data_IF_816201518369
#
_entry.id   IF_816201518369
#
_cell.length_a   1.000
_cell.length_b   1.000
_cell.length_c   1.000
_cell.angle_alpha   90.00
_cell.angle_beta   90.00
_cell.angle_gamma   90.00
#
_symmetry.space_group_name_H-M   'P 1'
#
loop_
_entity.id
_entity.type
_entity.pdbx_description
1 polymer ?
#
# COMPACT_ATOMS: atom_id res chain seq x y z
N UNK A 1 -30.49 -39.06 -27.36
CA UNK A 1 -30.39 -38.55 -25.66
C UNK A 1 -29.61 -37.25 -25.57
N UNK A 2 -29.58 -36.60 -25.61
CA UNK A 2 -28.81 -35.11 -25.69
C UNK A 2 -28.42 -34.98 -24.03
N UNK A 3 -27.45 -34.92 -23.84
CA UNK A 3 -27.16 -34.96 -21.96
C UNK A 3 -27.00 -33.15 -21.57
N UNK A 4 -28.19 -32.92 -20.80
CA UNK A 4 -28.28 -31.95 -20.11
C UNK A 4 -26.98 -31.72 -19.23
N UNK A 5 -25.78 -31.67 -19.79
CA UNK A 5 -25.05 -30.98 -18.19
C UNK A 5 -25.42 -29.45 -17.50
N UNK A 6 -26.03 -29.67 -16.54
CA UNK A 6 -26.37 -28.58 -16.08
C UNK A 6 -24.80 -27.96 -15.33
N UNK A 7 -24.65 -26.87 -15.25
CA UNK A 7 -23.65 -26.28 -14.96
C UNK A 7 -23.88 -26.24 -13.43
N UNK A 8 -23.35 -27.45 -12.73
CA UNK A 8 -23.49 -27.55 -11.27
C UNK A 8 -22.28 -26.49 -10.88
N UNK A 9 -22.52 -25.14 -10.57
CA UNK A 9 -21.84 -24.31 -9.75
C UNK A 9 -20.61 -24.51 -8.70
N UNK A 10 -19.46 -25.42 -8.64
CA UNK A 10 -18.76 -26.15 -7.73
C UNK A 10 -18.85 -25.09 -6.58
N UNK A 11 -19.38 -25.84 -5.36
CA UNK A 11 -19.35 -25.10 -4.31
C UNK A 11 -17.65 -25.29 -3.40
N UNK A 12 -17.29 -24.08 -3.49
CA UNK A 12 -16.05 -23.52 -2.94
C UNK A 12 -15.39 -23.55 -1.42
N UNK A 13 -14.90 -24.12 -1.06
CA UNK A 13 -14.05 -23.52 0.54
C UNK A 13 -13.15 -22.94 0.38
N UNK A 14 -13.05 -21.58 0.51
CA UNK A 14 -12.02 -20.85 0.23
C UNK A 14 -11.69 -20.00 1.65
N UNK A 15 -10.19 -20.34 1.83
CA UNK A 15 -9.27 -19.65 3.16
C UNK A 15 -8.62 -18.13 2.46
N UNK A 16 -9.48 -17.46 3.48
CA UNK A 16 -8.46 -16.09 3.02
C UNK A 16 -7.75 -15.83 4.76
N UNK A 17 -6.83 -14.95 3.72
CA UNK A 17 -5.76 -14.44 5.04
C UNK A 17 -5.47 -13.07 5.19
N UNK A 18 -5.60 -12.52 6.78
CA UNK A 18 -5.28 -11.25 6.86
C UNK A 18 -4.20 -10.94 7.75
N UNK A 19 -3.88 -9.76 7.58
CA UNK A 19 -3.29 -9.93 9.23
C UNK A 19 -3.83 -9.40 10.35
N UNK A 20 -5.48 -8.29 10.07
CA UNK A 20 -6.16 -7.95 11.01
C UNK A 20 -7.69 -7.97 10.50
N UNK A 21 -8.37 -8.64 11.36
CA UNK A 21 -9.74 -8.38 11.17
C UNK A 21 -10.71 -7.77 12.75
N UNK A 22 -10.17 -6.09 12.59
CA UNK A 22 -10.04 -6.16 14.02
C UNK A 22 -10.63 -4.31 13.93
N UNK A 23 -10.75 -3.96 12.81
CA UNK A 23 -11.19 -2.21 13.23
C UNK A 23 -11.51 -1.46 12.13
N UNK A 24 -12.42 -2.39 10.66
CA UNK A 24 -12.84 -1.40 9.53
C UNK A 24 -11.63 -0.80 8.94
N UNK A 25 -10.16 -1.61 9.17
CA UNK A 25 -9.32 -0.54 8.23
C UNK A 25 -9.57 -0.95 6.52
N UNK A 26 -8.44 -0.70 5.67
CA UNK A 26 -8.11 -1.04 4.60
C UNK A 26 -8.76 -2.14 3.71
N UNK A 27 -7.96 -2.99 4.07
CA UNK A 27 -7.47 -4.49 3.35
C UNK A 27 -8.75 -5.82 4.50
N UNK A 28 -9.23 -4.79 5.28
CA UNK A 28 -10.32 -5.21 6.41
C UNK A 28 -11.80 -5.63 5.94
N UNK A 29 -12.05 -4.23 5.45
CA UNK A 29 -12.88 -4.13 4.64
C UNK A 29 -13.35 -4.97 2.97
N UNK A 30 -12.01 -4.59 2.39
CA UNK A 30 -12.03 -6.10 1.49
C UNK A 30 -12.24 -7.54 1.27
N UNK A 31 -11.44 -7.76 2.89
CA UNK A 31 -11.92 -9.38 3.20
C UNK A 31 -13.65 -9.85 3.19
N UNK A 32 -14.06 -8.60 4.26
CA UNK A 32 -15.61 -8.72 4.57
C UNK A 32 -16.53 -8.97 3.46
N UNK A 33 -15.40 -7.91 2.57
CA UNK A 33 -16.65 -7.88 1.11
C UNK A 33 -16.32 -9.25 0.36
N UNK A 34 -15.21 -9.59 0.20
CA UNK A 34 -14.99 -10.73 -0.68
C UNK A 34 -15.59 -12.05 0.31
N UNK A 35 -15.91 -12.05 1.63
CA UNK A 35 -16.29 -13.41 2.39
C UNK A 35 -17.36 -12.97 2.11
N UNK A 36 -18.27 -12.21 2.19
CA UNK A 36 -19.78 -12.15 2.28
C UNK A 36 -20.25 -12.24 0.89
N UNK A 37 -19.73 -11.90 -0.31
CA UNK A 37 -19.78 -11.76 -1.04
C UNK A 37 -19.60 -13.66 -1.97
N UNK A 38 -18.77 -14.21 -1.67
CA UNK A 38 -18.83 -15.41 -1.90
C UNK A 38 -20.04 -16.26 -1.28
N UNK A 39 -20.06 -15.80 0.36
CA UNK A 39 -20.64 -16.76 0.78
C UNK A 39 -22.32 -16.03 0.06
N UNK A 40 -23.03 -15.23 -0.32
CA UNK A 40 -23.53 -14.88 -1.42
C UNK A 40 -24.18 -15.74 -2.16
N UNK A 41 -23.06 -15.97 -2.91
CA UNK A 41 -22.64 -16.67 -4.45
C UNK A 41 -22.65 -18.64 -3.80
N UNK A 42 -22.92 -18.46 -2.81
CA UNK A 42 -23.40 -20.15 -2.20
C UNK A 42 -21.79 -21.31 -2.01
N UNK A 43 -20.69 -19.90 -1.71
CA UNK A 43 -19.74 -20.87 -1.47
C UNK A 43 -18.96 -20.59 0.16
N UNK A 44 -18.47 -21.58 0.56
CA UNK A 44 -17.84 -21.35 2.48
C UNK A 44 -16.60 -21.06 2.44
N UNK A 45 -16.30 -19.99 3.49
CA UNK A 45 -15.35 -18.73 3.58
C UNK A 45 -14.82 -18.83 4.86
N UNK A 46 -13.37 -19.17 5.11
CA UNK A 46 -13.13 -19.02 6.19
C UNK A 46 -12.07 -18.00 6.17
N UNK A 47 -11.97 -17.28 7.17
CA UNK A 47 -11.16 -16.17 7.43
C UNK A 47 -9.86 -16.43 8.65
N UNK A 48 -8.30 -16.36 8.30
CA UNK A 48 -7.36 -16.43 8.51
C UNK A 48 -6.48 -15.12 8.94
N UNK A 49 -6.68 -14.40 10.63
CA UNK A 49 -5.83 -13.50 11.25
C UNK A 49 -5.91 -13.09 12.30
N UNK A 50 -4.42 -12.83 12.63
CA UNK A 50 -3.81 -13.55 13.84
C UNK A 50 -4.40 -12.09 14.75
N UNK A 51 -4.87 -11.18 14.71
CA UNK A 51 -5.91 -10.22 15.17
C UNK A 51 -6.92 -9.66 14.86
N UNK A 52 -7.75 -10.35 15.86
CA UNK A 52 -9.21 -10.30 15.53
C UNK A 52 -9.38 -9.13 16.50
N UNK A 53 -10.83 -8.78 16.27
CA UNK A 53 -11.58 -7.75 17.02
C UNK A 53 -13.09 -7.70 16.59
N UNK A 54 -13.59 -7.05 16.89
CA UNK A 54 -15.25 -6.64 16.79
C UNK A 54 -15.86 -7.00 15.14
N UNK A 55 -14.91 -6.71 14.57
CA UNK A 55 -15.54 -7.32 12.95
C UNK A 55 -15.36 -8.58 12.44
N UNK A 56 -14.33 -9.21 13.32
CA UNK A 56 -14.34 -10.89 13.43
C UNK A 56 -15.47 -11.25 14.28
N UNK A 57 -16.02 -10.52 14.93
CA UNK A 57 -17.51 -11.03 15.77
C UNK A 57 -18.67 -11.06 14.76
N UNK A 58 -18.52 -9.55 14.11
CA UNK A 58 -20.04 -9.65 13.30
C UNK A 58 -19.62 -10.39 12.01
N UNK A 59 -18.79 -10.88 11.53
CA UNK A 59 -18.36 -11.75 10.71
C UNK A 59 -18.79 -13.15 11.13
N UNK A 60 -18.59 -13.55 12.38
CA UNK A 60 -18.81 -14.81 12.99
C UNK A 60 -20.61 -14.71 12.71
N UNK A 61 -21.08 -13.75 13.38
CA UNK A 61 -22.25 -13.74 13.47
C UNK A 61 -23.05 -13.91 12.10
N UNK A 62 -22.71 -13.60 10.95
CA UNK A 62 -23.19 -13.78 9.45
C UNK A 62 -22.71 -15.32 9.13
N UNK A 63 -22.27 -16.15 9.91
CA UNK A 63 -21.67 -17.49 9.66
C UNK A 63 -20.26 -17.54 8.93
N UNK A 64 -19.72 -16.45 8.85
CA UNK A 64 -18.26 -17.38 8.42
C UNK A 64 -17.54 -17.59 9.61
N UNK A 65 -16.44 -18.62 9.30
CA UNK A 65 -15.60 -19.11 10.16
C UNK A 65 -14.60 -18.53 9.96
N UNK A 66 -14.20 -17.66 11.55
CA UNK A 66 -13.18 -16.22 11.59
C UNK A 66 -12.22 -16.89 12.80
N UNK A 67 -10.64 -17.36 12.54
CA UNK A 67 -10.02 -17.70 13.05
C UNK A 67 -8.90 -17.12 13.26
N UNK A 68 -8.19 -17.01 14.21
CA UNK A 68 -6.57 -16.34 14.31
C UNK A 68 -5.66 -17.12 14.59
N UNK A 69 -5.93 -18.63 15.10
CA UNK A 69 -4.71 -19.82 14.53
C UNK A 69 -5.24 -20.74 13.85
N UNK A 70 -4.53 -21.09 12.81
CA UNK A 70 -4.55 -22.13 11.54
C UNK A 70 -4.70 -23.47 12.29
N UNK A 71 -4.73 -23.76 13.40
CA UNK A 71 -5.33 -25.11 13.81
C UNK A 71 -6.47 -25.04 14.25
N UNK A 72 -7.76 -24.30 13.95
CA UNK A 72 -8.68 -24.24 14.24
C UNK A 72 -9.56 -24.27 12.75
N UNK A 73 -8.54 -23.85 11.85
CA UNK A 73 -9.26 -24.35 10.24
C UNK A 73 -8.48 -25.43 10.03
N UNK A 74 -9.59 -26.50 10.49
CA UNK A 74 -9.81 -28.35 10.36
C UNK A 74 -10.26 -28.94 9.33
N UNK A 75 -10.99 -28.07 8.38
CA UNK A 75 -11.78 -28.08 7.16
C UNK A 75 -10.49 -27.69 5.95
N UNK A 76 -10.22 -28.38 5.14
CA UNK A 76 -9.31 -28.67 4.03
C UNK A 76 -9.29 -27.77 3.20
N UNK A 77 -9.38 -26.31 2.88
CA UNK A 77 -9.61 -25.46 1.66
C UNK A 77 -9.50 -26.29 0.35
N UNK A 78 -10.77 -25.37 -0.77
CA UNK A 78 -10.02 -26.10 -2.39
C UNK A 78 -8.96 -25.28 -2.55
N UNK A 79 -9.48 -24.07 -2.18
CA UNK A 79 -8.51 -22.86 -2.53
C UNK A 79 -7.81 -21.71 -1.18
N UNK A 80 -6.53 -21.18 -1.68
CA UNK A 80 -6.63 -20.32 -0.54
C UNK A 80 -6.55 -19.09 -1.32
N UNK A 81 -6.75 -18.19 -0.78
CA UNK A 81 -6.73 -16.39 -1.00
C UNK A 81 -5.87 -15.96 -0.24
N UNK A 82 -4.36 -15.98 -0.79
CA UNK A 82 -3.49 -14.84 -0.29
C UNK A 82 -3.50 -14.12 -0.06
N UNK A 83 -3.29 -12.73 1.17
CA UNK A 83 -3.39 -11.44 1.15
C UNK A 83 -2.39 -11.24 2.16
N UNK A 84 -1.39 -10.11 2.18
CA UNK A 84 -0.41 -10.28 2.94
C UNK A 84 0.81 -11.42 3.36
N UNK A 85 1.90 -11.33 3.62
CA UNK A 85 2.60 -12.53 3.32
C UNK A 85 3.13 -13.46 4.86
N UNK A 86 2.36 -12.66 5.86
CA UNK A 86 2.53 -13.76 7.05
C UNK A 86 1.57 -14.56 7.41
N UNK A 87 0.38 -14.11 7.44
CA UNK A 87 -0.72 -14.99 7.15
C UNK A 87 -0.90 -16.31 6.15
N UNK A 88 -0.53 -15.73 4.87
CA UNK A 88 -0.47 -16.25 3.63
C UNK A 88 0.49 -17.46 3.88
N UNK A 89 2.04 -17.23 4.22
CA UNK A 89 2.84 -18.35 4.64
C UNK A 89 2.43 -19.78 5.43
N UNK A 90 1.58 -19.12 6.42
CA UNK A 90 0.68 -19.90 7.39
C UNK A 90 -0.26 -20.73 6.79
N UNK A 91 -1.07 -20.42 6.04
CA UNK A 91 -1.98 -21.28 5.34
C UNK A 91 -1.10 -21.98 4.44
N UNK A 92 -0.68 -21.60 3.32
CA UNK A 92 0.34 -22.52 2.77
C UNK A 92 1.16 -23.93 3.26
N UNK A 93 2.01 -23.79 4.52
CA UNK A 93 2.34 -24.30 5.12
C UNK A 93 1.88 -25.43 5.66
N UNK A 94 0.16 -25.18 6.31
CA UNK A 94 -0.40 -26.04 6.72
C UNK A 94 -0.77 -26.61 5.94
N UNK A 95 -1.20 -26.43 4.55
CA UNK A 95 -2.36 -27.01 3.21
C UNK A 95 -1.64 -27.21 2.16
N UNK A 96 -0.36 -27.91 2.20
CA UNK A 96 0.57 -28.11 1.30
C UNK A 96 0.21 -28.33 -0.47
N UNK A 97 -0.84 -28.80 -0.63
CA UNK A 97 -1.18 -29.70 -1.11
C UNK A 97 -2.43 -28.63 -2.30
N UNK A 98 -2.91 -27.66 -1.37
CA UNK A 98 -4.14 -26.29 -1.90
C UNK A 98 -3.68 -25.61 -3.01
N UNK A 99 -4.00 -24.69 -3.93
CA UNK A 99 -3.71 -24.08 -4.92
C UNK A 99 -4.19 -22.75 -4.30
N UNK A 100 -2.99 -21.77 -4.60
CA UNK A 100 -3.56 -20.39 -3.78
C UNK A 100 -3.49 -19.65 -4.75
N UNK A 101 -4.39 -18.35 -4.78
CA UNK A 101 -3.73 -16.98 -5.46
C UNK A 101 -3.47 -15.59 -4.61
N UNK A 102 -2.91 -14.70 -4.81
CA UNK A 102 -2.04 -14.17 -3.69
C UNK A 102 -2.76 -12.70 -4.13
N UNK A 103 -3.29 -11.64 -3.93
CA UNK A 103 -3.48 -10.39 -3.98
C UNK A 103 -2.52 -9.02 -3.52
N UNK A 104 -2.22 -8.33 -4.13
CA UNK A 104 -1.65 -7.65 -3.60
C UNK A 104 -2.23 -6.27 -3.88
N UNK A 105 -2.75 -5.17 -2.78
CA UNK A 105 -3.40 -4.73 -2.05
C UNK A 105 -2.67 -2.85 -2.29
N UNK A 106 -1.66 -3.21 -2.41
CA UNK A 106 -0.57 -2.03 -2.19
C UNK A 106 0.68 -1.97 -3.08
N UNK A 107 1.45 -1.19 -4.33
CA UNK A 107 2.61 -1.16 -4.46
C UNK A 107 3.69 -0.95 -3.75
N UNK A 108 3.16 -0.15 -2.64
CA UNK A 108 4.28 0.07 -1.33
C UNK A 108 4.37 -0.57 0.01
N UNK A 109 3.85 -1.49 0.46
CA UNK A 109 4.18 -1.89 1.29
C UNK A 109 4.89 -3.50 1.31
N UNK A 110 5.94 -3.84 1.89
CA UNK A 110 6.48 -4.70 1.71
C UNK A 110 5.61 -6.27 2.31
N UNK A 111 5.24 -6.03 3.23
CA UNK A 111 3.82 -7.30 3.36
C UNK A 111 3.08 -7.44 2.54
N UNK A 112 2.81 -6.75 1.63
CA UNK A 112 1.75 -6.86 0.10
C UNK A 112 2.72 -7.51 -1.06
N UNK A 113 3.92 -7.15 -0.50
CA UNK A 113 4.32 -7.50 -2.25
C UNK A 113 4.84 -8.75 -2.49
N UNK A 114 4.46 -9.42 -3.59
CA UNK A 114 4.21 -10.52 -4.07
C UNK A 114 5.37 -11.28 -3.75
N UNK A 115 5.27 -12.40 -3.51
CA UNK A 115 6.52 -13.04 -3.35
C UNK A 115 6.31 -15.15 -3.77
N UNK A 116 7.27 -15.24 -4.71
CA UNK A 116 6.41 -16.62 -5.73
C UNK A 116 6.72 -17.89 -5.03
N UNK A 117 5.79 -18.24 -4.93
CA UNK A 117 5.68 -19.80 -4.03
C UNK A 117 5.02 -21.07 -5.58
N UNK A 118 5.32 -21.85 -5.33
CA UNK A 118 4.77 -22.95 -6.28
C UNK A 118 3.35 -23.43 -6.04
N UNK A 119 2.67 -23.31 -4.60
CA UNK A 119 0.98 -23.00 -4.47
C UNK A 119 0.92 -21.91 -5.02
N UNK A 120 1.09 -20.95 -5.24
CA UNK A 120 0.59 -19.43 -5.93
C UNK A 120 0.69 -19.80 -7.15
N UNK A 121 -0.87 -19.96 -7.95
CA UNK A 121 -0.50 -20.10 -9.38
C UNK A 121 -1.13 -18.81 -10.08
N UNK A 122 -1.90 -18.11 -9.36
CA UNK A 122 -1.89 -16.79 -10.22
C UNK A 122 -1.77 -15.46 -8.72
N UNK A 123 -2.00 -14.17 -9.52
CA UNK A 123 -1.54 -13.30 -8.77
C UNK A 123 -2.48 -12.13 -9.02
N UNK A 124 -3.53 -11.13 -7.99
CA UNK A 124 -4.41 -10.53 -7.77
C UNK A 124 -3.57 -9.25 -7.66
N UNK A 125 -3.40 -8.12 -8.85
CA UNK A 125 -3.56 -6.66 -8.36
C UNK A 125 -4.37 -5.87 -8.51
N UNK A 126 -4.93 -4.94 -7.44
CA UNK A 126 -6.10 -3.90 -6.96
C UNK A 126 -5.76 -2.86 -8.21
N UNK A 127 -4.97 -2.37 -8.57
CA UNK A 127 -4.69 -1.51 -9.38
C UNK A 127 -3.59 -1.40 -10.25
N UNK A 128 -3.27 -0.42 -11.37
CA UNK A 128 -2.44 -0.02 -12.42
C UNK A 128 -0.41 -0.21 -11.44
N UNK A 129 -0.77 0.64 -10.15
CA UNK A 129 -0.03 0.33 -9.39
C UNK A 129 0.94 -0.63 -8.94
N UNK A 130 -0.02 -1.21 -8.17
CA UNK A 130 0.03 -3.04 -7.65
C UNK A 130 0.41 -3.94 -8.76
N UNK A 131 -0.20 -3.67 -9.99
CA UNK A 131 0.28 -4.99 -11.16
C UNK A 131 1.54 -4.17 -11.55
N UNK A 132 2.54 -3.00 -11.47
CA UNK A 132 3.62 -2.47 -12.43
C UNK A 132 4.25 -3.46 -10.91
N UNK A 133 3.86 -3.40 -9.83
CA UNK A 133 4.89 -3.70 -8.53
C UNK A 133 4.56 -5.35 -8.49
N UNK A 134 3.96 -6.07 -8.88
CA UNK A 134 4.43 -7.26 -9.21
C UNK A 134 4.81 -7.84 -10.50
N UNK A 135 4.68 -7.08 -11.48
CA UNK A 135 5.70 -7.15 -12.88
C UNK A 135 6.98 -7.19 -12.43
N UNK A 136 7.65 -5.78 -11.62
CA UNK A 136 8.58 -5.69 -11.19
C UNK A 136 9.50 -6.88 -10.16
N UNK A 137 8.60 -7.16 -9.13
CA UNK A 137 8.48 -9.15 -8.43
C UNK A 137 9.01 -10.43 -9.46
N UNK A 138 8.79 -10.00 -10.82
CA UNK A 138 8.52 -11.37 -11.90
C UNK A 138 7.30 -12.12 -11.83
N UNK A 139 6.72 -11.48 -11.12
CA UNK A 139 5.10 -11.71 -11.68
C UNK A 139 4.90 -12.29 -12.94
N UNK A 140 4.83 -13.39 -13.67
CA UNK A 140 4.23 -13.54 -14.96
C UNK A 140 2.98 -13.12 -15.52
N UNK A 141 2.82 -12.08 -16.50
CA UNK A 141 2.17 -11.30 -16.73
C UNK A 141 0.20 -12.12 -17.35
N UNK A 142 0.69 -13.31 -17.64
CA UNK A 142 -0.32 -13.95 -17.84
C UNK A 142 -0.81 -14.76 -17.04
N UNK A 143 -0.27 -14.91 -15.58
CA UNK A 143 -0.85 -15.23 -14.06
C UNK A 143 -1.03 -14.04 -13.31
N UNK A 144 -1.12 -13.10 -13.97
CA UNK A 144 -1.73 -11.66 -13.49
C UNK A 144 -3.09 -11.31 -14.02
N UNK A 145 -3.83 -10.89 -12.93
CA UNK A 145 -4.99 -10.05 -12.99
C UNK A 145 -5.38 -8.68 -11.92
N UNK A 146 -6.08 -8.13 -12.66
CA UNK A 146 -6.15 -7.14 -12.28
C UNK A 146 -7.57 -6.90 -11.92
N UNK A 147 -7.78 -7.03 -10.55
CA UNK A 147 -9.42 -6.65 -10.00
C UNK A 147 -9.30 -5.88 -9.00
N UNK A 148 -10.42 -4.85 -9.85
CA UNK A 148 -10.43 -3.21 -9.23
C UNK A 148 -11.77 -3.46 -7.83
N UNK A 149 -11.40 -2.44 -6.34
CA UNK A 149 -12.08 -2.37 -5.49
C UNK A 149 -13.58 -2.44 -5.99
N UNK A 150 -14.33 -2.67 -5.35
CA UNK A 150 -15.46 -2.61 -4.99
C UNK A 150 -16.75 -2.29 -4.18
N UNK A 151 -17.69 -1.59 -4.40
CA UNK A 151 -18.83 -1.61 -3.03
C UNK A 151 -19.83 -2.66 -3.74
N UNK A 152 -20.58 -2.97 -2.56
CA UNK A 152 -21.83 -3.33 -2.43
C UNK A 152 -23.03 -2.59 -2.25
N UNK A 153 -23.57 -2.57 -3.71
CA UNK A 153 -24.16 -1.61 -3.91
C UNK A 153 -25.99 -1.87 -3.31
N UNK A 154 -25.79 -3.37 -2.91
CA UNK A 154 -27.02 -3.67 -1.92
C UNK A 154 -26.92 -2.87 -0.78
N UNK A 155 -26.26 -2.81 0.22
CA UNK A 155 -25.84 -1.66 0.68
C UNK A 155 -25.73 -0.24 0.53
N UNK A 156 -24.97 0.37 -0.12
CA UNK A 156 -25.01 1.56 -0.88
C UNK A 156 -26.11 1.80 -1.76
N UNK A 157 -26.97 2.55 -1.23
CA UNK A 157 -27.95 2.75 -2.14
C UNK A 157 -27.79 4.56 -2.80
N UNK A 158 -28.08 4.54 -4.24
CA UNK A 158 -28.01 6.22 -4.17
C UNK A 158 -28.89 7.18 -3.16
N UNK A 159 -28.10 8.45 -3.18
CA UNK A 159 -29.01 9.75 -2.81
C UNK A 159 -29.97 10.35 -3.37
N UNK A 160 -30.49 10.84 -2.71
CA UNK A 160 -31.55 12.22 -3.53
C UNK A 160 -30.50 13.08 -4.42
N UNK A 161 -30.63 13.77 -5.39
CA UNK A 161 -29.94 14.60 -6.10
C UNK A 161 -29.11 15.82 -5.46
N UNK A 162 -28.19 15.72 -6.06
CA UNK A 162 -27.20 17.30 -4.90
C UNK A 162 -28.09 18.35 -5.26
N UNK A 163 -27.74 19.28 -4.43
CA UNK A 163 -28.33 20.75 -4.65
C UNK A 163 -27.49 21.30 -5.59
N UNK A 164 -27.82 22.57 -6.07
CA UNK A 164 -27.21 23.38 -7.07
C UNK A 164 -25.90 24.02 -6.71
N UNK A 165 -25.61 23.99 -5.39
CA UNK A 165 -24.73 24.52 -4.25
C UNK A 165 -25.14 23.76 -3.12
N UNK A 166 -22.70 23.21 -3.16
CA UNK A 166 -23.53 22.14 -1.94
C UNK A 166 -23.21 22.90 -0.67
N UNK A 167 -23.48 22.19 0.03
CA UNK A 167 -23.51 23.08 2.12
C UNK A 167 -22.97 21.61 2.67
N UNK A 168 -23.32 21.07 2.60
CA UNK A 168 -22.53 19.73 3.91
C UNK A 168 -21.37 18.93 2.93
N UNK A 169 -20.54 18.87 3.62
CA UNK A 169 -19.53 17.62 3.27
C UNK A 169 -18.78 16.55 4.53
N UNK A 170 -17.95 16.07 4.08
CA UNK A 170 -17.77 15.18 4.65
C UNK A 170 -16.31 14.62 4.30
N UNK A 171 -15.33 14.71 5.70
CA UNK A 171 -13.65 14.18 5.14
C UNK A 171 -13.91 12.73 5.73
N UNK A 172 -13.52 11.85 5.22
CA UNK A 172 -12.83 10.85 5.44
C UNK A 172 -11.42 10.23 5.73
N UNK A 173 -10.70 10.25 6.67
CA UNK A 173 -9.52 10.13 6.95
C UNK A 173 -8.90 9.26 7.79
N UNK A 174 -7.58 8.93 7.27
CA UNK A 174 -6.63 7.80 8.60
C UNK A 174 -6.14 8.90 9.09
N UNK A 175 -5.53 10.13 8.71
CA UNK A 175 -4.20 11.01 9.70
C UNK A 175 -4.82 12.26 9.92
N UNK A 176 -4.17 13.07 10.28
CA UNK A 176 -4.06 14.24 10.63
C UNK A 176 -4.07 15.29 9.93
N UNK A 177 -3.16 15.37 8.72
CA UNK A 177 -1.46 16.46 8.42
C UNK A 177 -2.46 17.43 7.43
N UNK A 178 -3.59 16.62 6.81
CA UNK A 178 -4.58 17.62 5.65
C UNK A 178 -5.92 18.01 6.28
N UNK A 179 -6.45 18.09 7.32
CA UNK A 179 -7.14 18.35 7.75
C UNK A 179 -7.71 19.75 7.87
N UNK A 180 -6.30 20.33 8.19
CA UNK A 180 -6.64 21.97 8.43
C UNK A 180 -6.68 22.45 7.00
N UNK A 181 -6.10 22.04 6.35
CA UNK A 181 -6.19 22.44 4.70
C UNK A 181 -7.84 22.21 4.31
N UNK A 182 -8.30 21.28 4.80
CA UNK A 182 -10.02 21.07 4.71
C UNK A 182 -10.87 21.52 5.13
N UNK A 183 -10.22 21.73 6.60
CA UNK A 183 -11.40 22.93 7.29
C UNK A 183 -11.45 24.24 6.56
N UNK A 184 -10.18 24.41 6.63
CA UNK A 184 -9.92 25.93 6.03
C UNK A 184 -10.84 26.04 4.73
N UNK A 185 -10.82 25.64 3.39
CA UNK A 185 -11.36 25.60 2.25
C UNK A 185 -12.43 25.27 2.49
N UNK A 186 -13.26 24.30 3.53
CA UNK A 186 -14.85 24.22 3.68
C UNK A 186 -15.38 25.60 3.67
N UNK A 187 -14.37 26.06 5.01
CA UNK A 187 -15.31 27.62 5.68
C UNK A 187 -14.94 28.85 4.74
N UNK A 188 -13.84 28.68 3.83
CA UNK A 188 -13.73 30.00 3.36
C UNK A 188 -14.90 29.83 2.07
N UNK A 189 -15.38 28.30 1.66
CA UNK A 189 -16.52 28.19 1.19
C UNK A 189 -18.05 27.87 1.43
N UNK A 190 -18.10 28.53 2.50
CA UNK A 190 -19.39 27.86 3.62
C UNK A 190 -20.35 26.96 3.36
N UNK A 191 -19.14 26.27 3.76
CA UNK A 191 -19.70 24.49 3.43
C UNK A 191 -19.45 24.20 5.32
N UNK A 192 -20.28 23.48 5.52
CA UNK A 192 -20.39 22.29 6.80
C UNK A 192 -19.52 21.11 6.71
N UNK A 193 -18.52 21.18 7.41
CA UNK A 193 -17.29 20.14 7.24
C UNK A 193 -17.52 19.04 8.67
N UNK A 194 -18.23 17.41 8.74
CA UNK A 194 -17.59 16.56 9.27
C UNK A 194 -16.80 16.26 9.10
N UNK A 195 -15.99 14.85 9.88
CA UNK A 195 -14.75 14.27 9.86
C UNK A 195 -14.95 12.86 10.30
N UNK A 196 -14.61 12.37 9.98
CA UNK A 196 -14.84 10.71 10.23
C UNK A 196 -13.65 9.50 10.01
N UNK A 197 -13.13 8.93 10.97
CA UNK A 197 -12.45 8.35 10.92
C UNK A 197 -11.34 7.96 11.69
N UNK A 198 -9.65 7.38 11.83
CA UNK A 198 -8.99 7.29 12.60
C UNK A 198 -8.07 8.40 13.43
N UNK A 199 -8.39 9.23 12.29
CA UNK A 199 -7.82 10.63 13.36
C UNK A 199 -8.50 11.89 13.70
N UNK A 200 -10.15 11.34 13.94
CA UNK A 200 -10.59 11.86 14.60
C UNK A 200 -11.60 11.07 16.00
N UNK A 201 -11.29 9.91 16.36
CA UNK A 201 -11.41 8.65 17.11
C UNK A 201 -12.94 8.64 16.63
N UNK A 202 -13.58 9.15 15.88
CA UNK A 202 -15.04 9.22 15.36
C UNK A 202 -15.05 8.04 14.45
N UNK A 203 -15.54 6.74 14.53
CA UNK A 203 -15.53 5.82 13.44
C UNK A 203 -17.53 5.72 13.08
N UNK A 204 -17.58 5.42 11.99
CA UNK A 204 -18.64 5.22 11.45
C UNK A 204 -19.01 3.58 10.89
N UNK A 205 -19.71 2.54 11.67
CA UNK A 205 -19.93 1.44 11.44
C UNK A 205 -20.94 1.28 10.17
N UNK A 206 -22.19 2.20 9.69
CA UNK A 206 -23.08 2.44 9.11
C UNK A 206 -22.73 3.61 7.67
N UNK A 207 -21.46 3.67 7.33
CA UNK A 207 -21.02 4.76 6.27
C UNK A 207 -22.36 5.14 5.21
N UNK A 208 -22.51 3.33 4.70
CA UNK A 208 -23.52 3.34 3.56
C UNK A 208 -25.12 4.12 4.37
N UNK A 209 -25.86 4.65 5.08
CA UNK A 209 -25.88 5.31 6.09
C UNK A 209 -25.88 6.95 6.32
N UNK A 210 -25.14 7.12 6.49
CA UNK A 210 -23.83 8.26 6.67
C UNK A 210 -23.86 9.21 5.27
N UNK A 211 -23.49 8.87 4.45
CA UNK A 211 -22.74 9.45 3.18
C UNK A 211 -24.04 10.20 2.48
N UNK A 212 -25.51 9.72 2.03
CA UNK A 212 -26.88 10.27 1.60
C UNK A 212 -26.85 12.07 2.14
N UNK A 213 -26.12 12.01 3.36
CA UNK A 213 -26.47 13.42 4.20
C UNK A 213 -25.07 14.69 3.79
N UNK A 214 -24.66 14.13 2.76
CA UNK A 214 -23.54 14.73 2.12
C UNK A 214 -23.31 15.33 1.19
N UNK A 215 -22.91 16.70 0.24
CA UNK A 215 -22.79 16.87 -0.96
C UNK A 215 -21.71 16.91 -1.43
N UNK A 216 -20.56 16.76 -0.85
CA UNK A 216 -19.04 16.85 -1.24
C UNK A 216 -18.54 15.91 -0.16
N UNK A 217 -17.59 15.16 -0.45
CA UNK A 217 -16.93 14.24 0.42
C UNK A 217 -15.65 13.97 0.00
N UNK A 218 -14.47 14.19 0.94
CA UNK A 218 -13.08 14.34 0.56
C UNK A 218 -12.76 12.59 1.20
N UNK A 219 -12.17 12.10 0.36
CA UNK A 219 -11.59 10.89 0.69
C UNK A 219 -10.55 9.96 -0.09
N UNK A 220 -10.43 8.93 -0.16
CA UNK A 220 -9.39 8.28 -1.22
C UNK A 220 -9.60 6.84 -0.83
N UNK A 221 -9.28 6.42 -2.61
CA UNK A 221 -9.62 4.73 -2.39
C UNK A 221 -10.59 4.22 -2.17
N UNK A 222 -11.41 3.11 -1.80
CA UNK A 222 -12.81 2.60 -1.98
C UNK A 222 -13.73 3.79 -0.85
N UNK A 223 -13.12 4.85 -0.31
CA UNK A 223 -14.16 5.71 0.20
C UNK A 223 -14.61 6.17 -0.80
N UNK A 224 -13.49 6.53 -1.47
CA UNK A 224 -13.89 8.04 -2.45
C UNK A 224 -14.83 6.73 -3.51
N UNK A 225 -14.50 5.70 -3.94
CA UNK A 225 -15.60 4.83 -4.52
C UNK A 225 -17.03 4.91 -3.98
N UNK A 226 -17.38 4.40 -2.84
CA UNK A 226 -18.33 4.16 -1.73
C UNK A 226 -18.75 5.63 -2.00
N UNK A 227 -18.68 7.04 -2.03
CA UNK A 227 -18.70 8.10 -1.71
C UNK A 227 -19.85 8.13 -3.14
N UNK A 228 -18.95 7.99 -4.26
CA UNK A 228 -19.23 8.48 -6.03
C UNK A 228 -20.48 7.20 -5.93
N UNK A 229 -20.28 6.02 -5.77
CA UNK A 229 -21.63 5.14 -6.36
C UNK A 229 -22.95 5.80 -5.21
N UNK A 230 -22.31 6.45 -4.18
CA UNK A 230 -24.08 6.75 -3.24
C UNK A 230 -24.48 7.80 -4.35
N UNK A 231 -23.31 9.15 -4.64
CA UNK A 231 -23.70 10.14 -5.39
C UNK A 231 -23.27 11.21 -4.83
N UNK A 232 -22.73 11.14 -4.13
CA UNK A 232 -22.00 12.42 -3.66
C UNK A 232 -20.90 13.01 -4.26
N UNK A 233 -20.21 14.29 -4.77
CA UNK A 233 -19.34 14.90 -5.68
C UNK A 233 -18.12 14.49 -4.78
N UNK A 234 -16.83 14.06 -5.21
CA UNK A 234 -16.00 13.63 -4.85
C UNK A 234 -14.87 14.43 -4.53
N UNK A 235 -14.15 15.01 -4.15
CA UNK A 235 -12.52 15.41 -3.75
C UNK A 235 -11.70 14.00 -3.56
N UNK A 236 -10.64 13.75 -4.68
CA UNK A 236 -9.80 12.67 -4.24
C UNK A 236 -8.57 13.42 -3.71
N UNK A 237 -8.41 13.02 -2.36
CA UNK A 237 -7.10 14.20 -1.31
C UNK A 237 -6.61 13.01 0.33
N UNK A 238 -5.25 12.93 0.14
CA UNK A 238 -5.53 12.92 1.67
C UNK A 238 -4.11 13.12 2.71
N UNK A 239 -3.34 12.77 3.15
CA UNK A 239 -2.08 13.27 3.97
C UNK A 239 -1.20 12.71 3.20
N UNK A 240 -1.12 11.81 1.97
CA UNK A 240 0.04 11.94 1.50
C UNK A 240 -0.03 12.80 -0.14
N UNK A 241 -2.03 13.63 -0.27
CA UNK A 241 -1.77 14.24 -1.34
C UNK A 241 -2.75 14.20 -2.02
N UNK A 242 -2.59 15.34 -3.11
CA UNK A 242 -4.26 15.83 -3.84
C UNK A 242 -4.39 15.27 -5.40
N UNK A 243 -5.27 14.55 -5.86
CA UNK A 243 -5.70 14.26 -6.96
C UNK A 243 -6.63 15.36 -7.54
N UNK A 244 -7.57 15.87 -7.14
CA UNK A 244 -8.78 16.96 -7.19
C UNK A 244 -10.31 16.25 -7.40
N UNK A 245 -10.67 17.29 -8.16
CA UNK A 245 -12.20 16.90 -8.24
C UNK A 245 -12.52 15.54 -9.17
N UNK A 246 -13.22 14.13 -8.51
CA UNK A 246 -13.71 13.49 -9.48
C UNK A 246 -14.75 14.46 -10.16
N UNK A 247 -14.35 14.03 -11.47
CA UNK A 247 -15.53 14.51 -12.42
C UNK A 247 -15.66 12.96 -13.92
N UNK A 248 -16.72 13.49 -14.74
CA UNK A 248 -16.81 12.97 -15.96
C UNK A 248 -15.17 12.54 -16.98
N UNK A 249 -14.81 13.81 -16.95
CA UNK A 249 -13.50 13.53 -17.69
C UNK A 249 -12.40 12.88 -17.03
N UNK A 250 -12.32 12.12 -16.25
CA UNK A 250 -11.30 11.40 -15.20
C UNK A 250 -11.61 10.60 -15.04
N UNK A 251 -12.94 10.32 -14.39
CA UNK A 251 -13.63 9.03 -13.77
C UNK A 251 -13.16 7.53 -14.22
N UNK A 252 -12.97 7.43 -15.83
CA UNK A 252 -12.63 5.89 -16.23
C UNK A 252 -10.94 5.91 -15.89
N UNK A 253 -10.07 6.52 -16.47
CA UNK A 253 -8.79 7.06 -15.34
C UNK A 253 -8.20 6.81 -14.04
N UNK A 254 -9.20 7.25 -13.55
CA UNK A 254 -9.00 7.04 -11.83
C UNK A 254 -9.59 5.51 -11.30
N UNK A 255 -10.23 5.36 -12.14
CA UNK A 255 -10.70 4.27 -11.62
C UNK A 255 -9.75 3.08 -12.12
N UNK A 256 -8.87 3.19 -13.00
CA UNK A 256 -7.75 2.00 -13.04
C UNK A 256 -6.59 2.39 -11.92
N UNK A 257 -6.95 3.35 -11.17
CA UNK A 257 -5.99 3.61 -10.37
C UNK A 257 -6.42 3.31 -8.37
N UNK A 258 -7.85 3.21 -9.13
CA UNK A 258 -8.28 2.90 -7.63
C UNK A 258 -9.16 3.79 -6.73
N UNK A 259 -9.02 5.40 -7.36
CA UNK A 259 -8.96 6.30 -6.96
C UNK A 259 -8.06 6.72 -5.90
N UNK A 260 -7.23 6.00 -5.81
CA UNK A 260 -6.40 5.40 -4.70
C UNK A 260 -4.37 6.35 -5.17
N UNK A 261 -4.18 6.14 -4.17
CA UNK A 261 -2.07 6.51 -3.85
C UNK A 261 -1.64 6.96 -5.28
N UNK A 262 -1.69 6.59 -5.79
CA UNK A 262 -0.72 6.89 -7.67
C UNK A 262 -1.81 7.71 -7.57
N UNK A 263 -2.74 8.83 -7.62
CA UNK A 263 -3.49 9.94 -8.42
C UNK A 263 -3.12 10.90 -7.35
N UNK A 264 -2.27 10.83 -6.39
CA UNK A 264 -1.94 11.72 -5.23
C UNK A 264 -0.78 12.59 -5.39
N UNK A 265 -0.19 13.22 -6.88
CA UNK A 265 0.44 13.79 -6.94
C UNK A 265 0.38 15.63 -6.37
N UNK A 266 -0.41 16.08 -6.23
CA UNK A 266 -0.28 17.18 -6.04
C UNK A 266 0.12 17.61 -4.24
N UNK A 267 0.06 18.48 -3.59
CA UNK A 267 0.01 19.07 -2.26
C UNK A 267 -1.82 19.26 -1.96
N UNK A 268 -2.14 18.89 -0.76
CA UNK A 268 -3.04 18.70 -0.10
C UNK A 268 -3.44 20.62 0.52
N UNK A 269 -3.21 21.29 -0.80
CA UNK A 269 -3.31 23.20 0.01
C UNK A 269 -5.24 23.31 -0.06
N UNK A 270 -4.86 24.71 0.71
CA UNK A 270 -6.25 25.48 0.63
C UNK A 270 -6.65 26.04 -0.59
N UNK A 271 -5.60 26.08 -1.51
CA UNK A 271 -5.96 26.93 -2.68
C UNK A 271 -6.60 25.49 -3.77
N UNK A 272 -5.80 24.37 -4.04
CA UNK A 272 -5.94 23.41 -4.45
C UNK A 272 -7.30 23.17 -4.20
N UNK A 273 -7.65 22.62 -2.98
CA UNK A 273 -9.29 22.40 -2.38
C UNK A 273 -10.26 23.68 -3.29
N UNK A 274 -10.18 24.60 -2.53
CA UNK A 274 -11.05 25.84 -3.00
C UNK A 274 -11.45 25.55 -4.42
N UNK A 275 -10.20 25.63 -5.72
CA UNK A 275 -10.43 24.85 -6.81
C UNK A 275 -10.99 23.96 -7.11
N UNK A 276 -10.72 22.59 -6.64
CA UNK A 276 -11.85 21.73 -6.59
C UNK A 276 -13.79 22.10 -6.25
N UNK A 277 -13.48 22.49 -5.03
CA UNK A 277 -14.74 22.75 -4.34
C UNK A 277 -15.85 23.55 -5.60
N UNK A 278 -14.97 25.00 -6.36
CA UNK A 278 -15.41 25.79 -7.42
C UNK A 278 -16.04 25.27 -8.26
N UNK A 279 -15.45 23.96 -8.65
CA UNK A 279 -16.01 22.94 -9.49
C UNK A 279 -16.78 22.13 -9.91
N UNK A 280 -17.71 21.99 -8.32
CA UNK A 280 -18.62 21.35 -8.11
C UNK A 280 -19.85 21.58 -9.12
N UNK A 281 -20.51 20.43 -9.79
CA UNK A 281 -21.44 20.46 -10.71
C UNK A 281 -22.08 18.81 -10.43
N UNK A 282 -23.93 19.29 -9.35
CA UNK A 282 -24.57 18.54 -9.64
C UNK A 282 -24.89 17.22 -10.57
N UNK A 283 -24.78 17.60 -11.57
CA UNK A 283 -25.23 16.98 -12.45
C UNK A 283 -24.05 16.58 -13.59
N UNK A 284 -23.05 16.74 -12.98
CA UNK A 284 -21.67 15.82 -13.56
C UNK A 284 -21.39 14.64 -12.41
N UNK A 285 -21.73 14.83 -11.24
CA UNK A 285 -21.61 13.98 -9.85
C UNK A 285 -22.53 12.88 -10.80
N UNK A 286 -23.60 12.92 -10.49
CA UNK A 286 -24.99 12.21 -11.10
C UNK A 286 -24.32 11.08 -11.98
N UNK A 287 -23.72 11.86 -13.05
CA UNK A 287 -23.00 10.72 -14.33
C UNK A 287 -22.07 10.54 -13.74
N UNK A 288 -21.13 10.59 -12.67
CA UNK A 288 -20.15 9.76 -11.84
C UNK A 288 -20.49 8.87 -11.03
N UNK A 289 -21.64 9.12 -10.85
CA UNK A 289 -22.00 7.80 -9.69
C UNK A 289 -22.59 6.81 -10.78
N UNK A 290 -23.75 7.02 -11.88
CA UNK A 290 -24.51 6.50 -12.87
C UNK A 290 -22.67 5.05 -13.17
N UNK A 291 -21.74 6.18 -13.24
CA UNK A 291 -20.63 5.13 -14.13
C UNK A 291 -19.90 4.29 -12.85
N UNK A 292 -20.01 4.58 -11.43
CA UNK A 292 -19.34 3.58 -10.75
C UNK A 292 -20.06 2.79 -10.13
N UNK A 293 -21.32 2.75 -10.50
CA UNK A 293 -22.76 2.10 -9.99
C UNK A 293 -22.84 0.92 -11.06
N UNK A 294 -22.22 1.03 -12.59
CA UNK A 294 -22.23 0.34 -13.77
C UNK A 294 -20.74 -0.95 -13.13
N UNK A 295 -19.54 -0.38 -12.97
CA UNK A 295 -18.33 -0.91 -12.73
C UNK A 295 -17.94 -1.12 -11.81
N UNK A 296 -18.29 -1.00 -10.46
CA UNK A 296 -17.79 -1.50 -9.11
C UNK A 296 -18.94 -2.13 -8.06
N UNK A 297 -19.52 -3.11 -8.98
CA UNK A 297 -20.67 -3.95 -8.32
C UNK A 297 -19.79 -4.75 -7.43
N UNK A 298 -19.85 -5.63 -6.24
CA UNK A 298 -19.61 -6.29 -5.82
C UNK A 298 -19.96 -8.12 -6.79
N UNK A 299 -20.88 -7.70 -7.35
CA UNK A 299 -20.84 -9.13 -7.72
C UNK A 299 -20.37 -9.06 -9.08
N UNK A 300 -19.89 -8.40 -9.97
CA UNK A 300 -18.83 -8.54 -10.89
C UNK A 300 -17.07 -8.85 -10.25
N UNK A 301 -16.74 -8.16 -8.81
CA UNK A 301 -15.72 -8.65 -8.25
C UNK A 301 -15.36 -10.00 -7.73
N UNK A 302 -17.00 -10.82 -7.37
CA UNK A 302 -16.93 -11.85 -7.06
C UNK A 302 -16.45 -12.84 -7.98
N UNK A 303 -17.05 -12.83 -9.40
CA UNK A 303 -16.72 -13.09 -10.61
C UNK A 303 -15.81 -13.25 -10.70
N UNK A 304 -15.42 -12.17 -11.01
CA UNK A 304 -13.25 -12.27 -11.46
C UNK A 304 -13.06 -12.78 -10.18
N UNK A 305 -12.99 -12.82 -9.02
CA UNK A 305 -12.15 -13.76 -8.15
C UNK A 305 -12.35 -15.22 -7.71
N UNK A 306 -13.55 -15.81 -8.65
CA UNK A 306 -14.00 -17.12 -8.92
C UNK A 306 -13.45 -17.55 -10.19
N UNK A 307 -13.35 -16.42 -11.25
CA UNK A 307 -12.74 -16.78 -12.21
C UNK A 307 -11.14 -17.04 -11.86
N UNK A 308 -10.29 -16.28 -11.35
CA UNK A 308 -9.11 -16.78 -10.76
C UNK A 308 -8.79 -17.71 -9.86
N UNK A 309 -9.77 -18.26 -9.01
CA UNK A 309 -9.45 -19.37 -8.29
C UNK A 309 -10.24 -20.33 -9.15
N UNK A 310 -10.90 -20.57 -10.13
CA UNK A 310 -11.17 -21.81 -11.09
C UNK A 310 -10.16 -21.90 -11.68
N UNK A 311 -9.11 -21.25 -12.53
CA UNK A 311 -8.14 -21.00 -13.33
C UNK A 311 -6.82 -21.60 -12.28
N UNK A 312 -6.50 -20.66 -11.27
CA UNK A 312 -5.69 -21.38 -10.14
C UNK A 312 -5.74 -23.18 -9.75
N UNK A 313 -7.27 -23.48 -9.70
CA UNK A 313 -7.48 -24.88 -9.34
C UNK A 313 -7.03 -25.93 -10.27
N UNK A 314 -7.52 -25.26 -11.89
CA UNK A 314 -7.32 -26.13 -13.10
C UNK A 314 -5.96 -26.59 -13.73
N UNK A 315 -5.07 -25.19 -13.14
CA UNK A 315 -3.82 -25.01 -13.84
C UNK A 315 -2.83 -26.26 -13.12
N UNK A 316 -2.47 -27.04 -14.15
CA UNK A 316 -1.56 -28.24 -14.29
C UNK A 316 -0.20 -27.60 -13.31
N UNK A 317 0.26 -28.49 -11.95
CA UNK A 317 1.89 -28.13 -11.80
C UNK A 317 2.62 -29.45 -11.42
N UNK A 318 3.84 -29.07 -11.76
CA UNK A 318 4.80 -30.49 -12.04
C UNK A 318 5.25 -30.57 -10.94
N UNK A 319 5.08 -29.56 -9.47
CA UNK A 319 5.47 -29.40 -8.56
C UNK A 319 5.99 -30.52 -7.95
N UNK A 320 7.11 -30.70 -7.35
CA UNK A 320 7.51 -31.90 -6.05
C UNK A 320 7.23 -31.16 -4.99
N UNK A 321 6.82 -32.36 -3.77
CA UNK A 321 6.79 -31.84 -2.46
C UNK A 321 8.47 -31.44 -1.70
N UNK A 322 8.93 -31.87 -2.31
CA UNK A 322 10.07 -31.07 -1.67
C UNK A 322 10.19 -29.74 -1.96
N UNK A 323 10.37 -29.46 -3.68
CA UNK A 323 10.31 -27.71 -4.05
C UNK A 323 9.14 -27.27 -3.46
N UNK A 324 7.93 -27.75 -2.86
CA UNK A 324 7.21 -26.92 -1.95
C UNK A 324 7.56 -26.47 -0.43
N UNK A 325 8.22 -27.66 -0.30
CA UNK A 325 8.86 -27.17 1.64
C UNK A 325 9.71 -26.53 1.09
N UNK A 326 10.74 -26.55 -0.12
CA UNK A 326 12.01 -25.54 0.00
C UNK A 326 11.24 -23.71 0.11
N UNK A 327 10.45 -23.94 -0.85
CA UNK A 327 9.72 -22.73 -1.05
C UNK A 327 9.64 -22.06 0.40
N UNK A 328 8.51 -22.88 0.85
CA UNK A 328 7.85 -22.54 2.37
C UNK A 328 9.27 -22.45 3.07
N UNK A 329 10.32 -23.02 3.13
CA UNK A 329 11.52 -22.65 4.29
C UNK A 329 11.96 -21.41 3.84
N UNK A 330 12.18 -21.30 2.37
CA UNK A 330 12.71 -19.56 1.38
C UNK A 330 11.85 -18.71 2.28
N UNK A 331 10.64 -18.74 2.37
CA UNK A 331 9.53 -18.23 2.95
C UNK A 331 9.91 -17.61 4.10
N UNK A 332 10.20 -18.43 4.90
CA UNK A 332 10.63 -18.50 6.65
C UNK A 332 11.51 -17.93 6.82
N UNK A 333 12.35 -18.25 5.79
CA UNK A 333 13.72 -17.36 5.81
C UNK A 333 13.79 -15.99 5.57
N UNK A 334 13.10 -15.64 4.77
CA UNK A 334 12.85 -14.21 4.35
C UNK A 334 12.06 -13.23 5.28
N UNK A 335 10.64 -14.00 6.27
CA UNK A 335 9.66 -12.99 6.81
C UNK A 335 9.96 -13.38 8.46
N UNK A 336 10.32 -14.33 8.86
CA UNK A 336 10.83 -14.76 10.09
C UNK A 336 11.71 -14.28 10.42
N UNK A 337 11.50 -13.49 11.60
CA UNK A 337 12.41 -12.74 12.39
C UNK A 337 14.08 -13.79 13.09
N UNK A 338 15.36 -12.69 12.42
CA UNK A 338 15.84 -13.40 12.67
C UNK A 338 16.80 -11.91 12.53
N UNK A 339 18.51 -12.62 12.98
CA UNK A 339 19.13 -11.31 13.44
C UNK A 339 19.89 -10.67 11.49
N UNK A 340 19.53 -11.53 10.19
CA UNK A 340 19.53 -11.08 9.42
C UNK A 340 18.58 -9.81 8.67
N UNK A 341 19.06 -8.83 8.51
CA UNK A 341 17.68 -8.00 8.44
C UNK A 341 17.45 -8.40 6.40
N UNK A 342 16.15 -9.07 6.62
CA UNK A 342 15.49 -9.44 5.38
C UNK A 342 14.44 -8.79 5.60
N UNK A 343 13.41 -9.31 4.47
CA UNK A 343 11.88 -8.81 4.08
C UNK A 343 11.19 -8.48 5.37
N UNK A 344 11.67 -9.35 7.12
CA UNK A 344 10.67 -9.11 8.19
C UNK A 344 11.64 -7.47 8.39
N UNK A 345 12.04 -7.55 8.19
CA UNK A 345 12.67 -6.11 8.98
C UNK A 345 11.84 -4.75 8.69
N UNK A 346 11.74 -4.93 7.14
CA UNK A 346 10.89 -4.32 6.40
C UNK A 346 9.43 -3.95 7.08
N UNK A 347 8.97 -5.20 7.22
CA UNK A 347 7.19 -5.57 7.57
C UNK A 347 7.60 -4.68 8.85
N UNK A 348 8.09 -5.43 9.83
CA UNK A 348 8.19 -5.17 11.33
C UNK A 348 8.30 -2.87 11.33
N UNK A 349 9.15 -2.29 10.21
CA UNK A 349 9.16 -1.33 10.12
C UNK A 349 7.70 -0.52 9.67
N UNK A 350 7.49 -1.03 8.98
CA UNK A 350 6.09 -0.78 7.77
C UNK A 350 4.90 -0.91 9.39
N UNK A 351 4.88 -2.29 10.06
CA UNK A 351 3.46 -2.38 10.69
C UNK A 351 3.75 -1.50 12.34
N UNK A 352 4.82 -1.25 12.54
CA UNK A 352 5.27 -1.17 13.69
C UNK A 352 6.15 0.50 14.12
N UNK A 353 6.07 0.80 13.16
CA UNK A 353 6.92 2.16 13.09
C UNK A 353 8.58 1.82 13.54
N UNK A 354 8.75 0.26 13.94
CA UNK A 354 9.98 -0.09 14.60
C UNK A 354 10.96 0.79 13.58
N UNK A 355 11.77 1.80 14.28
CA UNK A 355 13.35 2.41 12.82
C UNK A 355 14.31 0.93 13.93
N UNK A 356 14.49 0.59 12.49
CA UNK A 356 15.44 -0.79 12.30
C UNK A 356 16.90 0.89 12.09
N UNK A 357 17.37 0.37 13.17
CA UNK A 357 18.90 1.43 12.93
C UNK A 357 19.07 1.22 11.62
N UNK A 358 19.33 2.56 10.77
CA UNK A 358 19.56 2.34 9.50
C UNK A 358 20.99 1.35 9.14
N UNK A 359 21.16 0.84 8.35
CA UNK A 359 22.54 0.07 8.67
C UNK A 359 23.75 1.25 8.18
N UNK A 360 24.47 1.41 8.67
CA UNK A 360 25.40 2.55 9.20
C UNK A 360 26.48 2.63 8.18
N UNK A 361 26.00 1.67 7.34
CA UNK A 361 26.87 1.24 5.93
C UNK A 361 26.52 2.50 4.96
N UNK A 362 24.74 1.85 4.77
CA UNK A 362 24.00 2.80 3.98
C UNK A 362 24.05 4.35 4.38
N UNK A 363 23.58 4.56 5.90
CA UNK A 363 23.99 5.71 6.27
C UNK A 363 25.20 6.77 5.85
N UNK A 364 26.34 6.36 5.62
CA UNK A 364 27.42 6.70 5.71
C UNK A 364 27.53 6.70 4.15
N UNK A 365 27.31 5.84 3.27
CA UNK A 365 26.66 6.16 1.83
C UNK A 365 26.15 7.03 0.87
N UNK A 366 24.56 7.78 2.27
CA UNK A 366 23.76 8.59 2.05
C UNK A 366 24.23 9.94 2.09
N UNK A 367 24.95 9.97 3.54
CA UNK A 367 26.01 11.22 4.19
C UNK A 367 27.28 11.32 3.00
N UNK A 368 28.34 10.52 2.17
CA UNK A 368 29.11 10.54 1.72
C UNK A 368 28.26 11.67 0.06
N UNK A 369 26.86 10.83 -0.16
CA UNK A 369 26.53 11.32 -1.50
C UNK A 369 26.22 12.49 -1.39
N UNK A 370 25.34 12.93 -0.06
CA UNK A 370 25.24 14.00 0.04
C UNK A 370 26.49 15.26 0.27
N UNK A 371 27.34 15.07 0.62
CA UNK A 371 28.80 15.93 0.50
C UNK A 371 29.14 16.09 -0.86
N UNK A 372 29.05 14.76 -1.66
CA UNK A 372 29.40 14.97 -2.95
C UNK A 372 28.45 16.15 -3.91
N UNK A 373 27.21 15.91 -3.42
CA UNK A 373 26.52 16.86 -3.65
C UNK A 373 26.50 18.82 -3.65
N UNK A 374 26.72 18.65 -2.31
CA UNK A 374 27.22 20.14 -1.68
C UNK A 374 28.88 20.40 -2.24
N UNK A 375 29.20 20.07 -2.60
CA UNK A 375 30.48 20.10 -3.59
C UNK A 375 30.55 20.15 -4.53
N UNK A 376 29.35 19.32 -5.32
CA UNK A 376 29.01 20.04 -6.85
C UNK A 376 28.84 21.42 -6.57
N UNK A 377 27.09 21.85 -5.57
CA UNK A 377 27.08 23.16 -5.64
C UNK A 377 28.12 23.71 -5.15
N UNK A 378 28.56 23.77 -4.57
CA UNK A 378 29.79 24.95 -4.15
C UNK A 378 30.56 25.22 -5.06
N UNK A 379 31.11 24.17 -5.71
CA UNK A 379 31.76 24.06 -7.38
C UNK A 379 30.91 25.58 -8.54
N UNK A 380 29.97 24.94 -8.48
CA UNK A 380 28.96 26.03 -8.94
C UNK A 380 28.68 26.89 -8.69
N UNK A 381 28.81 27.86 -7.54
CA UNK A 381 28.82 28.92 -6.92
C UNK A 381 30.31 29.53 -7.31
N UNK A 382 31.40 28.95 -7.10
CA UNK A 382 32.17 29.77 -7.33
C UNK A 382 32.27 30.25 -8.66
N UNK A 383 32.25 29.02 -9.50
CA UNK A 383 31.88 29.28 -11.00
C UNK A 383 31.01 30.40 -11.32
N UNK A 384 30.05 30.59 -10.88
CA UNK A 384 29.13 31.82 -10.75
C UNK A 384 29.89 32.99 -10.24
N UNK A 385 30.60 33.05 -9.74
CA UNK A 385 31.58 33.92 -8.77
C UNK A 385 32.37 34.59 -9.72
N UNK A 386 33.02 33.90 -10.28
CA UNK A 386 34.18 34.46 -11.59
C UNK A 386 33.17 34.70 -13.15
N UNK A 387 31.99 34.05 -13.27
CA UNK A 387 31.48 34.85 -14.44
C UNK A 387 30.52 36.13 -14.33
N UNK A 388 30.34 36.39 -12.88
CA UNK A 388 30.13 37.57 -12.11
C UNK A 388 31.57 38.70 -11.84
N UNK A 389 32.52 38.40 -12.38
CA UNK A 389 33.56 38.64 -12.11
C UNK A 389 33.92 39.73 -13.68
N UNK A 390 33.37 38.34 -14.56
CA UNK A 390 34.00 38.44 -15.79
C UNK A 390 32.71 39.64 -16.77
N UNK A 391 31.77 39.96 -16.04
CA UNK A 391 30.70 41.51 -16.49
C UNK A 391 31.72 42.41 -15.91
N UNK A 392 31.92 42.88 -17.47
CA UNK A 392 33.27 44.31 -17.20
C UNK A 392 32.44 45.89 -16.21
N UNK A 393 33.99 46.17 -15.80
CA UNK A 393 33.60 47.57 -14.89
C UNK A 393 32.56 48.28 -15.08
N UNK A 394 31.56 48.62 -15.40
CA UNK A 394 30.40 49.63 -15.92
C UNK A 394 29.48 48.72 -14.49
N UNK A 395 29.28 47.90 -13.37
CA UNK A 395 28.39 47.49 -12.65
C UNK A 395 29.26 47.64 -10.84
N UNK A 396 28.39 48.84 -10.57
CA UNK A 396 28.93 49.40 -8.61
C UNK A 396 29.57 48.13 -8.13
N UNK A 397 30.72 48.98 -6.79
CA UNK A 397 31.45 48.12 -5.89
C UNK A 397 30.39 47.30 -4.89
N UNK A 398 29.84 46.98 -4.78
CA UNK A 398 28.25 46.40 -4.62
C UNK A 398 28.84 44.97 -4.85
N UNK A 399 28.47 44.78 -6.30
CA UNK A 399 28.66 43.20 -6.76
C UNK A 399 29.84 42.65 -6.45
N UNK A 400 30.89 43.40 -6.46
CA UNK A 400 32.11 42.88 -6.46
C UNK A 400 33.14 42.74 -5.22
N UNK A 401 32.12 42.95 -4.16
CA UNK A 401 32.22 43.16 -2.36
C UNK A 401 31.07 41.48 -2.20
N UNK A 402 30.06 41.76 -3.07
CA UNK A 402 29.45 40.28 -2.45
C UNK A 402 29.85 39.04 -3.62
N UNK A 403 30.59 39.66 -4.48
CA UNK A 403 31.52 38.42 -5.13
C UNK A 403 32.60 37.59 -4.43
N UNK A 404 33.31 38.86 -3.62
CA UNK A 404 34.17 38.56 -2.61
C UNK A 404 33.68 37.41 -1.76
N UNK A 405 32.51 37.90 -0.97
CA UNK A 405 32.10 37.35 0.07
C UNK A 405 31.50 35.96 -0.17
N UNK A 406 31.13 35.48 -1.77
CA UNK A 406 30.24 34.43 -1.80
C UNK A 406 31.58 33.38 -2.63
N UNK A 407 32.89 34.09 -2.75
CA UNK A 407 33.97 32.78 -2.65
C UNK A 407 34.52 32.89 -1.24
N UNK A 408 34.72 33.39 -0.74
CA UNK A 408 34.94 32.94 0.98
C UNK A 408 34.02 32.42 1.84
N UNK A 409 33.04 32.52 1.75
CA UNK A 409 31.73 31.39 2.37
C UNK A 409 31.86 30.02 0.96
N UNK A 410 32.31 30.00 0.06
CA UNK A 410 32.50 28.75 -1.12
C UNK A 410 33.75 28.33 -0.60
N UNK A 411 34.73 29.02 -0.38
CA UNK A 411 35.72 27.96 0.48
C UNK A 411 35.62 27.85 1.87
N UNK A 412 35.27 28.80 2.67
CA UNK A 412 34.44 28.25 4.09
C UNK A 412 34.36 26.87 4.03
N UNK A 413 32.72 26.75 3.45
CA UNK A 413 32.17 25.73 3.23
C UNK A 413 32.86 24.02 2.52
N UNK A 414 33.31 24.57 1.46
CA UNK A 414 34.29 23.51 1.13
C UNK A 414 35.61 22.91 2.31
N UNK A 415 36.45 23.74 2.86
CA UNK A 415 36.77 23.79 4.13
C UNK A 415 36.20 22.66 4.89
N UNK A 416 34.92 23.07 5.43
CA UNK A 416 34.37 22.08 6.42
C UNK A 416 33.68 20.85 5.89
N UNK A 417 33.21 21.09 4.96
CA UNK A 417 32.92 19.12 4.28
C UNK A 417 34.02 18.39 3.78
N UNK A 418 35.20 18.95 3.56
CA UNK A 418 36.24 18.32 3.20
C UNK A 418 36.47 17.46 5.42
N UNK A 419 36.56 18.32 6.02
CA UNK A 419 36.38 17.53 7.32
C UNK A 419 35.29 16.76 7.75
N UNK A 420 34.12 16.97 7.52
CA UNK A 420 33.37 16.08 7.56
C UNK A 420 33.23 14.86 6.65
N UNK A 421 34.26 14.78 5.65
CA UNK A 421 34.19 13.36 4.94
C UNK A 421 35.14 12.74 5.63
N UNK A 422 35.90 13.54 5.96
CA UNK A 422 37.79 12.52 6.64
C UNK A 422 37.10 12.31 8.20
N UNK A 423 36.11 12.71 8.38
CA UNK A 423 35.49 12.36 10.45
C UNK A 423 34.53 11.18 9.73
N UNK A 424 33.94 11.49 8.72
CA UNK A 424 32.72 10.35 8.52
C UNK A 424 33.65 8.79 7.95
N UNK A 425 34.97 8.74 7.28
CA UNK A 425 35.64 8.13 6.64
C UNK A 425 36.74 7.23 7.41
N UNK A 426 36.85 8.23 8.47
CA UNK A 426 37.37 7.73 10.13
C UNK A 426 36.40 6.71 10.57
N UNK A 427 34.84 7.28 10.75
CA UNK A 427 33.96 6.64 11.38
C UNK A 427 33.61 5.14 10.74
N UNK A 428 33.78 5.03 9.19
CA UNK A 428 33.78 3.97 8.51
C UNK A 428 34.96 2.83 8.87
N UNK A 429 35.92 3.34 8.78
CA UNK A 429 36.89 2.37 9.33
C UNK A 429 37.13 1.76 10.67
N UNK A 430 36.87 2.69 11.19
CA UNK A 430 36.60 1.91 12.32
C UNK A 430 35.67 1.03 13.10
N UNK A 431 34.06 1.73 12.69
CA UNK A 431 33.14 -0.03 12.21
C UNK A 431 33.75 -0.86 11.60
N UNK A 432 34.50 -0.93 10.47
CA UNK A 432 35.01 -2.17 9.74
C UNK A 432 36.15 -2.48 10.49
N UNK A 433 36.84 -2.02 11.42
CA UNK A 433 37.84 -2.77 11.92
C UNK A 433 37.27 -3.49 12.87
N UNK A 434 36.05 -3.06 13.98
CA UNK A 434 35.17 -3.62 14.79
C UNK A 434 34.59 -5.05 14.07
N UNK A 435 34.08 -4.47 13.26
CA UNK A 435 33.65 -5.94 12.44
C UNK A 435 34.43 -6.91 12.28
N UNK A 436 35.83 -6.59 11.77
CA UNK A 436 36.87 -7.45 11.79
C UNK A 436 37.38 -7.96 13.08
N UNK A 437 37.78 -7.53 14.38
CA UNK A 437 37.94 -7.91 15.62
C UNK A 437 36.72 -8.95 15.91
N UNK A 438 35.74 -8.44 15.84
CA UNK A 438 34.25 -9.37 16.10
C UNK A 438 34.16 -10.80 15.39
N UNK A 439 34.74 -10.26 14.20
CA UNK A 439 34.53 -11.79 13.27
C UNK A 439 36.30 -12.24 13.28
N UNK A 440 37.34 -11.93 13.60
CA UNK A 440 38.07 -12.58 14.31
C UNK A 440 38.16 -13.21 15.57
N UNK A 441 37.17 -13.13 16.77
CA UNK A 441 37.02 -13.59 17.64
C UNK A 441 36.29 -14.84 17.47
N UNK A 442 35.80 -15.35 16.34
CA UNK A 442 35.43 -16.94 16.84
C UNK A 442 36.87 -17.66 15.97
N UNK A 443 37.17 -18.41 16.71
CA UNK A 443 38.56 -19.20 16.42
C UNK A 443 38.22 -20.25 15.25
N UNK A 444 39.06 -20.62 14.10
CA UNK A 444 38.74 -21.50 12.81
C UNK A 444 38.24 -22.76 13.41
N UNK A 445 39.09 -23.22 14.99
CA UNK A 445 39.12 -24.56 15.29
C UNK A 445 37.45 -24.78 15.79
N UNK A 446 36.59 -23.75 15.84
CA UNK A 446 35.29 -24.41 16.57
C UNK A 446 34.09 -23.92 15.31
N UNK A 447 34.81 -23.10 14.09
CA UNK A 447 33.80 -22.91 12.94
C UNK A 447 34.03 -24.98 11.99
N UNK A 448 35.78 -25.34 12.26
CA UNK A 448 35.38 -26.53 11.80
C UNK A 448 35.26 -27.85 12.58
N UNK A 449 34.77 -27.86 13.62
CA UNK A 449 33.94 -28.37 14.89
C UNK A 449 32.27 -28.66 14.47
N UNK A 450 31.76 -27.47 14.26
CA UNK A 450 30.70 -27.49 13.74
C UNK A 450 30.61 -28.40 12.62
N UNK A 451 31.27 -27.76 12.18
CA UNK A 451 31.05 -28.65 10.17
C UNK A 451 31.19 -30.22 10.55
N UNK A 452 32.38 -30.57 11.42
CA UNK A 452 32.32 -32.35 11.21
C UNK A 452 31.09 -32.67 12.04
N UNK A 453 30.19 -32.29 12.93
CA UNK A 453 29.29 -32.69 13.66
C UNK A 453 28.25 -32.93 12.57
N UNK A 454 28.02 -32.04 11.95
CA UNK A 454 27.12 -32.29 10.34
C UNK A 454 27.26 -33.15 9.26
N UNK A 455 28.35 -33.64 9.33
CA UNK A 455 28.34 -35.09 8.51
C UNK A 455 28.46 -36.63 9.54
N UNK A 456 28.13 -36.46 10.37
CA UNK A 456 27.60 -37.59 11.06
C UNK A 456 26.40 -37.91 11.74
N UNK A 457 25.60 -36.97 11.40
CA UNK A 457 24.15 -37.08 11.83
C UNK A 457 23.18 -37.68 10.94
#
# INVERSE_FOLDING_TARGET
MVGCETDRRRHLRVLITNLFVSRNSGTEVVVELLADGLRGAGHQTMVLAPTLGDMADRMRRRGHHVADRIAEIVEKPDIIHGQHLTPCLTALARFPDVPAVFSCHSAFFEIEAPMHHPQIRRWIAVDEACKAKCLSRGVPADRLDLIYNAVDLHRFKPRLPLPSRPARALLLTKNFEHQQAVREACSKSNIALDEVGPATERFSHQLEKDLPEYDIVFATARMALEAAAVGCSVVVCDARGFAGLLDTANMEAWRRMNLGVGLLTRPTTVENLMEAISRFDAGDAAKVCAYFREVADVSHFVQEHLKAYNQAIQAQTNTTADERSLATARWIEEIGVSVAPRRWAHIVKEVHGWQVSPDQTALVELLQSNTKTLESNVASLVELGEQVKAIGPEIAKPILDASASLDRVAQDSQARLHRIDDELSRLSNFVNEIKRLYNGMIPLFIRRMFLRVRRRG
#
